data_IF_549942048188
#
_entry.id   IF_549942048188
#
_cell.length_a   1.000
_cell.length_b   1.000
_cell.length_c   1.000
_cell.angle_alpha   90.00
_cell.angle_beta   90.00
_cell.angle_gamma   90.00
#
_symmetry.space_group_name_H-M   'P 1'
#
loop_
_entity.id
_entity.type
_entity.pdbx_description
1 polymer ?
#
# COMPACT_ATOMS: atom_id res chain seq x y z
N UNK A 1 15.68 6.98 1.53
CA UNK A 1 15.39 5.53 3.06
C UNK A 1 15.20 4.65 2.12
N UNK A 2 16.16 3.42 1.96
CA UNK A 2 15.72 2.47 1.35
C UNK A 2 14.55 1.48 2.26
N UNK A 3 14.33 0.56 1.09
CA UNK A 3 13.09 -0.89 1.94
C UNK A 3 13.65 -0.89 3.52
N UNK A 4 14.50 -1.50 2.99
CA UNK A 4 15.04 -2.08 4.55
C UNK A 4 15.20 -1.32 5.77
N UNK A 5 15.43 0.02 5.51
CA UNK A 5 15.41 1.06 6.87
C UNK A 5 14.32 1.44 7.21
N UNK A 6 13.12 1.44 6.31
CA UNK A 6 11.60 1.51 6.90
C UNK A 6 10.80 0.13 7.35
N UNK A 7 11.33 -0.94 6.89
CA UNK A 7 10.67 -2.24 7.39
C UNK A 7 11.53 -2.65 8.63
N UNK A 8 13.01 -1.98 8.86
CA UNK A 8 13.54 -1.90 10.74
C UNK A 8 12.92 -0.91 11.47
N UNK A 9 12.26 0.20 11.32
CA UNK A 9 11.91 1.15 11.62
C UNK A 9 10.17 1.08 11.75
N UNK A 10 9.95 -0.18 11.25
CA UNK A 10 8.59 -0.13 11.48
C UNK A 10 8.54 -1.72 12.34
N UNK A 11 9.39 -2.49 12.65
CA UNK A 11 9.46 -3.82 13.18
C UNK A 11 9.11 -3.78 14.10
N UNK A 12 9.17 -2.51 15.27
CA UNK A 12 8.68 -3.04 16.61
C UNK A 12 7.45 -2.51 16.92
N UNK A 13 6.95 -1.88 15.53
CA UNK A 13 4.83 -1.74 15.86
C UNK A 13 4.17 -3.30 15.63
N UNK A 14 5.02 -3.77 15.51
CA UNK A 14 3.96 -5.61 15.21
C UNK A 14 4.51 -6.48 15.99
N UNK A 15 3.15 -7.66 16.31
CA UNK A 15 3.76 -8.10 17.45
C UNK A 15 4.59 -9.10 16.38
N UNK A 16 3.86 -9.74 15.45
CA UNK A 16 4.50 -10.71 14.48
C UNK A 16 5.16 -9.69 13.58
N UNK A 17 6.50 -10.90 12.82
CA UNK A 17 7.50 -10.17 12.43
C UNK A 17 6.91 -9.73 10.53
N UNK A 18 7.85 -8.60 10.04
CA UNK A 18 7.70 -8.20 8.56
C UNK A 18 7.78 -9.62 7.65
N UNK A 19 7.22 -10.05 7.01
CA UNK A 19 8.02 -10.86 5.93
C UNK A 19 7.91 -10.80 4.43
N UNK A 20 8.03 -9.52 4.26
CA UNK A 20 8.04 -8.76 3.24
C UNK A 20 9.28 -9.44 2.58
N UNK A 21 9.36 -9.70 1.53
CA UNK A 21 10.50 -10.04 0.25
C UNK A 21 11.20 -8.29 0.03
N UNK A 22 12.55 -8.66 0.03
CA UNK A 22 13.33 -7.17 -0.33
C UNK A 22 14.58 -8.02 -1.57
N UNK A 23 14.20 -7.98 -2.85
CA UNK A 23 15.03 -8.66 -3.79
C UNK A 23 15.04 -7.29 -4.50
N UNK A 24 16.33 -7.78 -5.75
CA UNK A 24 16.42 -6.69 -6.88
C UNK A 24 15.75 -7.16 -8.06
N UNK A 25 14.78 -6.43 -8.26
CA UNK A 25 14.35 -6.37 -9.57
C UNK A 25 14.42 -6.91 -10.89
N UNK A 26 13.60 -8.04 -11.00
CA UNK A 26 14.04 -8.87 -12.51
C UNK A 26 13.00 -8.29 -13.67
N UNK A 27 11.79 -8.59 -13.66
CA UNK A 27 10.90 -8.25 -14.79
C UNK A 27 9.73 -8.06 -14.06
N UNK A 28 8.54 -7.72 -15.21
CA UNK A 28 7.37 -7.12 -14.16
C UNK A 28 6.82 -7.26 -15.56
N UNK A 29 5.46 -7.73 -15.59
CA UNK A 29 4.38 -8.27 -16.42
C UNK A 29 3.01 -7.16 -16.31
N UNK A 30 2.79 -6.44 -17.39
CA UNK A 30 1.99 -5.31 -16.97
C UNK A 30 0.28 -6.08 -16.60
N UNK A 31 -0.73 -5.93 -15.74
CA UNK A 31 -2.03 -6.44 -15.56
C UNK A 31 -2.44 -5.85 -16.98
N UNK A 32 -3.98 -6.12 -16.90
CA UNK A 32 -4.64 -5.36 -17.63
C UNK A 32 -5.48 -4.19 -17.41
N UNK A 33 -6.04 -3.86 -18.76
CA UNK A 33 -6.21 -2.13 -18.76
C UNK A 33 -7.72 -1.56 -17.72
N UNK A 34 -8.13 -3.04 -17.50
CA UNK A 34 -9.16 -2.79 -16.55
C UNK A 34 -9.04 -2.90 -15.06
N UNK A 35 -7.70 -3.73 -14.70
CA UNK A 35 -7.00 -3.59 -12.93
C UNK A 35 -6.35 -1.68 -13.36
N UNK A 36 -6.17 -0.97 -13.87
CA UNK A 36 -5.24 -0.12 -13.54
C UNK A 36 -6.33 1.46 -13.38
N UNK A 37 -6.12 2.07 -12.64
CA UNK A 37 -6.48 2.80 -11.66
C UNK A 37 -8.35 2.61 -11.39
N UNK A 38 -8.32 1.09 -10.47
CA UNK A 38 -9.51 0.64 -10.44
C UNK A 38 -9.88 1.22 -9.49
N UNK A 39 -9.83 1.72 -8.10
CA UNK A 39 -10.28 2.43 -7.28
C UNK A 39 -10.97 3.77 -7.73
N UNK A 40 -10.78 5.04 -8.52
CA UNK A 40 -11.13 6.15 -8.73
C UNK A 40 -12.25 5.43 -10.51
N UNK A 41 -12.15 4.33 -10.42
CA UNK A 41 -12.88 3.89 -11.66
C UNK A 41 -14.44 3.54 -11.57
N UNK A 42 -14.06 2.57 -9.90
CA UNK A 42 -14.82 1.98 -9.86
C UNK A 42 -15.12 1.92 -7.57
N UNK A 43 -15.12 3.28 -7.42
CA UNK A 43 -15.65 4.03 -5.70
C UNK A 43 -16.73 3.36 -5.30
N UNK A 44 -17.83 2.98 -5.88
CA UNK A 44 -18.86 2.61 -5.93
C UNK A 44 -18.97 1.29 -5.45
N UNK A 45 -17.92 0.31 -6.01
CA UNK A 45 -18.06 -1.06 -5.33
C UNK A 45 -17.82 -1.18 -4.08
N UNK A 46 -18.57 -2.40 -3.47
CA UNK A 46 -18.41 -2.67 -2.12
C UNK A 46 -17.17 -2.88 -1.48
N UNK A 47 -15.87 -3.24 -2.31
CA UNK A 47 -14.92 -4.12 -2.08
C UNK A 47 -14.43 -2.79 -2.05
N UNK A 48 -14.43 -1.58 -2.95
CA UNK A 48 -13.53 -0.11 -2.75
C UNK A 48 -14.18 0.43 -1.36
N UNK A 49 -15.38 0.17 -0.85
CA UNK A 49 -15.76 0.53 0.22
C UNK A 49 -15.36 0.05 1.51
N UNK A 50 -15.41 -1.36 1.90
CA UNK A 50 -14.85 -2.13 2.93
C UNK A 50 -13.60 -2.13 2.82
N UNK A 51 -12.34 -2.57 1.51
CA UNK A 51 -11.42 -2.49 2.10
C UNK A 51 -10.32 -1.64 1.80
N UNK A 52 -10.67 -0.65 0.56
CA UNK A 52 -9.90 0.09 0.54
C UNK A 52 -10.07 1.67 1.19
N UNK A 53 -11.21 2.05 0.79
CA UNK A 53 -11.11 3.25 2.01
C UNK A 53 -10.94 3.06 2.96
N UNK A 54 -10.72 2.14 4.07
CA UNK A 54 -10.75 2.12 5.52
C UNK A 54 -8.68 2.30 5.67
N UNK A 55 -8.41 1.73 4.29
CA UNK A 55 -7.09 1.92 4.21
C UNK A 55 -6.49 3.66 3.96
N UNK A 56 -6.97 3.88 3.30
CA UNK A 56 -7.12 5.12 2.37
C UNK A 56 -7.00 6.24 3.89
N UNK A 57 -8.26 6.02 4.81
CA UNK A 57 -8.32 6.91 5.95
C UNK A 57 -7.32 6.60 6.63
N UNK A 58 -6.66 5.44 6.88
CA UNK A 58 -5.57 4.91 7.54
C UNK A 58 -4.41 5.70 7.22
N UNK A 59 -4.30 5.99 6.05
CA UNK A 59 -2.93 6.54 5.46
C UNK A 59 -3.06 8.22 5.70
N UNK A 60 -3.96 8.52 5.57
CA UNK A 60 -4.65 10.32 5.98
C UNK A 60 -4.23 10.42 7.33
N UNK A 61 -4.48 9.79 8.43
CA UNK A 61 -4.62 9.81 9.71
C UNK A 61 -2.67 9.56 9.93
N UNK A 62 -2.29 8.65 9.96
CA UNK A 62 -1.55 7.90 10.40
C UNK A 62 0.12 8.75 10.03
N UNK A 63 0.26 8.92 8.69
CA UNK A 63 1.36 9.49 7.74
C UNK A 63 0.87 10.64 7.19
N UNK A 64 0.02 11.66 7.39
CA UNK A 64 -0.17 13.23 6.99
C UNK A 64 0.88 13.44 6.28
N UNK A 65 2.08 14.07 7.20
CA UNK A 65 3.43 14.45 6.50
C UNK A 65 4.36 13.99 5.41
N UNK A 66 3.76 12.66 5.12
CA UNK A 66 4.34 11.84 3.49
C UNK A 66 3.57 11.29 2.60
N UNK A 67 2.08 12.33 2.74
CA UNK A 67 1.26 12.53 1.22
C UNK A 67 1.53 13.31 1.02
N UNK A 68 1.84 13.56 -0.55
CA UNK A 68 1.39 14.83 -1.12
C UNK A 68 0.37 14.87 -2.11
N UNK A 69 -0.86 15.81 -1.31
CA UNK A 69 -1.75 16.10 -2.01
C UNK A 69 -1.90 16.02 -3.42
#
# INVERSE_FOLDING_TARGET
MQAEDVSADFSPRFKDPIITEIVAFKKFYKADASHQNFYNRNQKTGYCRVVIDPKIQKLYKDFRDKVIQ
#
